data_IF_160260854365
#
_entry.id   IF_160260854365
#
_cell.length_a   1.000
_cell.length_b   1.000
_cell.length_c   1.000
_cell.angle_alpha   90.00
_cell.angle_beta   90.00
_cell.angle_gamma   90.00
#
_symmetry.space_group_name_H-M   'P 1'
#
loop_
_entity.id
_entity.type
_entity.pdbx_description
1 polymer ?
#
# COMPACT_ATOMS: atom_id res chain seq x y z
N UNK A 1 -4.55 5.68 17.83
CA UNK A 1 -5.29 5.07 19.51
C UNK A 1 -6.83 5.14 18.75
N UNK A 2 -7.23 5.34 17.66
CA UNK A 2 -8.45 4.90 17.39
C UNK A 2 -8.84 3.48 17.01
N UNK A 3 -8.14 2.93 16.01
CA UNK A 3 -8.30 1.62 15.71
C UNK A 3 -7.74 0.87 17.01
N UNK A 4 -6.69 1.13 18.01
CA UNK A 4 -6.54 0.29 18.90
C UNK A 4 -7.78 0.30 19.60
N UNK A 5 -8.47 1.60 19.90
CA UNK A 5 -10.38 1.71 21.17
C UNK A 5 -11.32 0.71 20.13
N UNK A 6 -11.01 0.39 19.40
CA UNK A 6 -12.41 0.10 18.10
C UNK A 6 -11.81 -1.49 18.33
N UNK A 7 -9.94 -2.06 17.95
CA UNK A 7 -10.20 -3.19 18.34
C UNK A 7 -10.15 -4.26 19.92
N UNK A 8 -9.44 -3.16 20.94
CA UNK A 8 -9.72 -3.70 22.06
C UNK A 8 -11.51 -3.51 22.38
N UNK A 9 -12.26 -2.47 22.02
CA UNK A 9 -13.15 -2.26 22.73
C UNK A 9 -14.73 -2.97 22.19
N UNK A 10 -14.14 -3.12 20.85
CA UNK A 10 -15.70 -4.23 19.75
C UNK A 10 -14.75 -5.60 19.51
N UNK A 11 -13.92 -5.37 19.12
CA UNK A 11 -13.51 -6.34 17.58
C UNK A 11 -13.38 -8.26 19.21
N UNK A 12 -12.70 -7.49 20.45
CA UNK A 12 -11.66 -8.54 21.44
C UNK A 12 -12.69 -9.11 22.13
N UNK A 13 -13.50 -8.17 22.71
CA UNK A 13 -14.74 -8.92 23.78
C UNK A 13 -15.76 -9.33 22.66
N UNK A 14 -16.09 -9.22 21.22
CA UNK A 14 -16.50 -10.11 20.38
C UNK A 14 -16.31 -11.25 20.59
N UNK A 15 -15.11 -11.12 19.83
CA UNK A 15 -14.23 -12.68 19.81
C UNK A 15 -13.97 -13.10 20.92
N UNK A 16 -14.03 -12.71 22.20
CA UNK A 16 -13.91 -13.90 23.23
C UNK A 16 -15.24 -14.63 23.58
N UNK A 17 -16.26 -13.28 23.77
CA UNK A 17 -17.82 -14.16 23.75
C UNK A 17 -18.00 -14.93 22.76
N UNK A 18 -17.71 -14.84 21.36
CA UNK A 18 -17.66 -15.91 20.43
C UNK A 18 -17.71 -17.23 21.01
N UNK A 19 -16.19 -17.10 20.89
CA UNK A 19 -15.19 -18.52 21.47
C UNK A 19 -15.71 -19.34 22.78
N UNK A 20 -16.61 -18.01 23.78
CA UNK A 20 -16.90 -18.52 24.68
C UNK A 20 -18.03 -19.71 24.48
N UNK A 21 -19.01 -18.98 23.59
CA UNK A 21 -20.03 -19.82 23.00
C UNK A 21 -20.36 -20.77 21.69
N UNK A 22 -19.40 -20.89 21.01
CA UNK A 22 -19.08 -21.72 20.19
C UNK A 22 -17.83 -22.83 20.52
N UNK A 23 -17.84 -23.84 20.82
CA UNK A 23 -16.95 -24.70 21.36
C UNK A 23 -16.95 -25.85 20.27
N UNK A 24 -17.94 -26.19 19.31
CA UNK A 24 -18.20 -26.78 18.43
C UNK A 24 -18.75 -26.91 16.94
N UNK A 25 -18.59 -27.52 16.05
CA UNK A 25 -19.56 -26.91 15.30
C UNK A 25 -21.34 -27.18 15.22
N UNK A 26 -21.48 -28.34 16.09
CA UNK A 26 -22.46 -28.28 16.83
C UNK A 26 -23.01 -27.46 17.60
N UNK A 27 -22.40 -26.63 18.21
CA UNK A 27 -22.99 -25.73 18.63
C UNK A 27 -23.53 -24.42 17.85
N UNK A 28 -22.99 -24.21 16.90
CA UNK A 28 -23.33 -23.42 15.61
C UNK A 28 -24.53 -24.02 14.97
N UNK A 29 -25.05 -25.34 15.06
CA UNK A 29 -26.50 -25.29 14.85
C UNK A 29 -27.82 -25.11 16.62
N UNK A 30 -26.99 -24.93 17.06
CA UNK A 30 -28.18 -25.11 17.72
C UNK A 30 -28.45 -22.89 17.97
N UNK A 31 -29.73 -23.23 17.98
CA UNK A 31 -30.36 -21.76 18.24
C UNK A 31 -30.08 -21.36 19.81
N UNK A 32 -29.71 -22.11 20.52
CA UNK A 32 -29.79 -21.67 22.14
C UNK A 32 -28.30 -20.60 21.83
N UNK A 33 -27.12 -21.16 21.63
CA UNK A 33 -25.97 -20.57 21.53
C UNK A 33 -26.06 -19.28 20.91
N UNK A 34 -26.49 -19.54 19.80
CA UNK A 34 -26.93 -17.74 19.25
C UNK A 34 -27.72 -16.43 20.16
N UNK A 35 -28.62 -17.76 20.56
CA UNK A 35 -29.35 -16.51 21.72
C UNK A 35 -28.59 -16.11 22.46
N UNK A 36 -28.14 -16.87 23.31
CA UNK A 36 -27.02 -16.38 24.69
C UNK A 36 -25.82 -15.88 23.89
N UNK A 37 -25.17 -15.85 22.73
CA UNK A 37 -24.07 -15.19 22.17
C UNK A 37 -24.60 -13.39 22.33
N UNK A 38 -26.43 -13.38 21.57
CA UNK A 38 -26.93 -12.03 21.19
C UNK A 38 -26.85 -11.54 22.85
N UNK A 39 -27.26 -12.21 23.37
CA UNK A 39 -27.43 -11.48 24.99
C UNK A 39 -26.16 -11.00 26.13
N UNK A 40 -25.22 -11.80 25.37
CA UNK A 40 -23.92 -11.75 25.92
C UNK A 40 -23.49 -10.45 25.21
N UNK A 41 -23.51 -9.94 23.57
CA UNK A 41 -23.04 -9.34 23.24
C UNK A 41 -23.51 -7.94 23.71
N UNK A 42 -24.95 -8.02 23.74
CA UNK A 42 -25.82 -6.86 24.45
C UNK A 42 -25.31 -6.36 25.39
N UNK A 43 -25.57 -7.15 26.64
CA UNK A 43 -24.53 -6.96 27.06
C UNK A 43 -23.44 -6.45 27.49
N UNK A 44 -22.44 -6.45 26.93
CA UNK A 44 -21.11 -6.28 26.75
C UNK A 44 -21.11 -4.99 26.29
N UNK A 45 -21.78 -4.79 24.74
CA UNK A 45 -21.75 -3.51 24.20
C UNK A 45 -22.72 -2.24 25.06
N UNK A 46 -23.66 -2.87 26.00
CA UNK A 46 -24.36 -1.48 26.64
C UNK A 46 -23.29 -1.09 27.59
N UNK A 47 -22.83 -1.78 28.27
CA UNK A 47 -21.77 -2.13 29.39
C UNK A 47 -20.32 -1.33 29.06
N UNK A 48 -19.88 -1.48 27.84
CA UNK A 48 -19.05 -0.94 27.12
C UNK A 48 -19.18 0.32 26.33
N UNK A 49 -20.29 0.60 25.89
CA UNK A 49 -20.46 2.25 25.26
C UNK A 49 -21.02 2.89 26.77
N UNK A 50 -21.65 2.23 27.91
CA UNK A 50 -21.08 3.07 29.17
C UNK A 50 -19.62 3.20 29.47
N UNK A 51 -18.80 2.48 29.56
CA UNK A 51 -17.47 2.82 29.94
C UNK A 51 -16.49 3.79 29.19
N UNK A 52 -17.18 3.24 27.86
CA UNK A 52 -15.99 4.23 27.00
C UNK A 52 -16.74 5.67 27.02
N UNK A 53 -17.83 6.07 27.27
CA UNK A 53 -18.77 7.46 28.14
C UNK A 53 -17.81 7.83 29.31
N UNK A 54 -18.00 6.49 30.21
CA UNK A 54 -17.54 7.01 31.18
C UNK A 54 -16.27 7.17 31.13
N UNK A 55 -15.06 6.53 30.58
CA UNK A 55 -13.56 6.69 30.68
C UNK A 55 -12.80 8.21 29.58
N UNK A 56 -14.57 8.45 28.61
CA UNK A 56 -14.10 9.67 27.84
C UNK A 56 -14.46 11.06 28.95
N UNK A 57 -15.57 10.55 29.92
CA UNK A 57 -15.21 11.64 31.10
C UNK A 57 -15.07 11.53 32.13
N UNK A 58 -13.90 10.62 32.41
CA UNK A 58 -13.63 10.58 34.14
C UNK A 58 -12.68 11.48 34.11
N UNK A 59 -12.81 12.14 35.44
CA UNK A 59 -11.75 13.33 35.81
C UNK A 59 -10.11 13.06 35.48
N UNK A 60 -9.54 13.92 34.33
CA UNK A 60 -7.99 13.11 34.28
C UNK A 60 -8.16 12.27 33.21
N UNK A 61 -8.94 12.33 31.83
CA UNK A 61 -9.02 11.41 30.65
C UNK A 61 -8.38 12.56 29.54
N UNK A 62 -7.71 12.00 28.80
CA UNK A 62 -7.13 12.69 28.07
C UNK A 62 -8.01 13.42 26.83
N UNK A 63 -9.17 12.69 27.46
CA UNK A 63 -9.91 13.89 26.12
C UNK A 63 -11.10 15.20 26.68
N UNK A 64 -11.34 14.67 28.16
CA UNK A 64 -11.04 16.05 29.25
C UNK A 64 -9.79 17.21 29.28
N UNK A 65 -8.75 16.24 29.10
CA UNK A 65 -7.44 17.45 29.14
C UNK A 65 -7.29 18.08 27.64
N UNK A 66 -7.61 17.10 26.89
CA UNK A 66 -7.33 17.74 25.76
C UNK A 66 -8.81 18.80 25.08
N UNK A 67 -9.85 19.02 25.89
CA UNK A 67 -11.36 19.18 26.05
C UNK A 67 -10.69 20.62 26.75
N UNK A 68 -10.17 20.59 28.09
CA UNK A 68 -9.40 21.83 28.96
C UNK A 68 -8.50 22.52 28.10
N UNK A 69 -7.50 21.91 27.57
CA UNK A 69 -6.67 22.62 27.13
C UNK A 69 -7.18 23.05 25.64
N UNK A 70 -7.84 22.98 24.68
CA UNK A 70 -8.68 23.54 24.24
C UNK A 70 -9.62 25.04 24.53
N UNK A 71 -9.97 24.31 25.76
CA UNK A 71 -10.86 25.93 26.09
C UNK A 71 -10.50 26.93 26.90
N UNK A 72 -8.77 26.67 27.10
CA UNK A 72 -8.12 27.35 27.73
C UNK A 72 -8.24 28.53 26.22
N UNK A 73 -8.33 29.80 26.73
CA UNK A 73 -8.75 31.08 25.41
C UNK A 73 -7.02 31.05 24.68
N UNK A 74 -6.09 30.84 25.35
CA UNK A 74 -4.55 31.23 24.59
C UNK A 74 -4.36 29.95 23.88
N UNK A 75 -4.82 28.81 24.11
CA UNK A 75 -4.79 27.74 23.34
C UNK A 75 -5.58 27.07 21.66
N UNK A 76 -7.06 27.82 22.01
CA UNK A 76 -8.07 28.19 20.77
C UNK A 76 -7.82 29.00 20.17
N UNK A 77 -6.91 30.46 20.69
CA UNK A 77 -6.34 31.69 19.90
C UNK A 77 -5.35 30.72 18.97
N UNK A 78 -4.67 29.74 19.48
CA UNK A 78 -3.08 29.22 19.07
C UNK A 78 -3.59 28.52 18.04
N UNK A 79 -4.11 27.64 18.26
CA UNK A 79 -5.81 26.85 17.36
C UNK A 79 -5.88 27.20 16.25
N UNK A 80 -6.80 28.38 16.77
CA UNK A 80 -7.16 29.33 15.30
C UNK A 80 -6.22 30.39 14.14
N UNK A 81 -5.19 30.60 15.26
CA UNK A 81 -4.05 30.84 14.42
C UNK A 81 -3.17 30.34 13.75
N UNK A 82 -3.44 28.74 14.05
CA UNK A 82 -2.65 27.75 13.22
C UNK A 82 -3.19 27.51 12.27
N UNK A 83 -5.01 27.31 12.25
CA UNK A 83 -5.66 27.04 11.04
C UNK A 83 -5.64 28.07 10.53
N UNK A 84 -5.96 29.58 10.90
CA UNK A 84 -5.85 30.99 10.05
C UNK A 84 -3.93 30.48 9.31
N UNK A 85 -3.32 29.99 9.89
CA UNK A 85 -2.04 30.00 9.66
C UNK A 85 -1.79 29.43 8.40
N UNK A 86 -2.62 28.25 8.40
CA UNK A 86 -2.70 27.05 7.69
C UNK A 86 -3.53 27.48 6.34
N UNK A 87 -5.25 28.29 6.40
CA UNK A 87 -5.32 28.96 5.66
C UNK A 87 -4.71 30.62 5.13
N UNK A 88 -4.37 30.74 5.41
CA UNK A 88 -3.56 32.13 4.93
C UNK A 88 -1.97 31.49 4.12
N UNK A 89 -1.29 30.81 4.57
CA UNK A 89 -0.75 29.29 3.52
C UNK A 89 -1.05 29.36 2.47
N UNK A 90 -0.68 30.23 0.91
CA UNK A 90 -1.51 29.82 0.18
C UNK A 90 -1.31 28.51 -0.49
N UNK A 91 -2.93 27.82 -0.76
CA UNK A 91 -2.74 26.50 -0.84
C UNK A 91 -2.01 26.48 -2.32
N UNK A 92 -0.86 26.91 -2.91
CA UNK A 92 -0.26 26.13 -4.20
C UNK A 92 0.66 25.58 -3.13
N UNK A 93 0.32 24.44 -2.79
CA UNK A 93 1.12 23.16 -2.58
C UNK A 93 1.31 22.86 -3.90
N UNK A 94 0.52 22.89 -4.98
CA UNK A 94 0.71 22.29 -6.66
C UNK A 94 -0.19 23.39 -7.51
N UNK A 95 0.39 24.04 -8.55
CA UNK A 95 -0.16 24.82 -9.13
C UNK A 95 -0.37 23.90 -10.54
N UNK A 96 -2.28 24.11 -10.46
CA UNK A 96 -2.65 23.32 -11.17
C UNK A 96 -3.16 23.79 -12.84
N UNK A 97 -2.55 25.52 -12.98
CA UNK A 97 -2.65 25.95 -14.06
C UNK A 97 -1.21 25.65 -14.65
N UNK A 98 -1.45 25.78 -16.25
CA UNK A 98 -0.78 25.88 -16.96
C UNK A 98 0.17 27.18 -17.31
N UNK A 99 0.67 27.73 -16.28
CA UNK A 99 1.40 28.77 -16.90
C UNK A 99 2.84 28.44 -17.01
N UNK A 100 2.89 28.67 -18.61
CA UNK A 100 4.42 28.45 -18.96
C UNK A 100 5.18 29.56 -18.32
N UNK A 101 5.50 30.13 -17.30
CA UNK A 101 6.46 30.66 -16.35
C UNK A 101 7.04 29.39 -15.77
N UNK A 102 8.58 29.60 -16.28
CA UNK A 102 9.43 28.87 -15.89
C UNK A 102 9.87 29.62 -14.62
N UNK A 103 9.72 30.22 -13.50
CA UNK A 103 9.50 30.12 -12.00
C UNK A 103 9.31 29.39 -11.69
N UNK A 104 10.18 28.34 -11.40
CA UNK A 104 9.86 27.17 -10.87
C UNK A 104 9.66 27.31 -8.97
N UNK A 105 8.36 27.45 -9.12
CA UNK A 105 7.55 27.70 -7.29
C UNK A 105 8.70 26.55 -6.22
N UNK A 106 9.52 26.34 -5.48
CA UNK A 106 9.78 25.09 -4.89
C UNK A 106 8.66 23.92 -4.07
N UNK A 107 7.76 23.72 -4.91
CA UNK A 107 6.90 23.34 -4.15
C UNK A 107 7.49 21.50 -3.70
N UNK A 108 6.41 20.92 -3.22
CA UNK A 108 6.76 20.08 -2.47
C UNK A 108 6.96 18.74 -3.40
N UNK A 109 6.37 19.11 -4.52
CA UNK A 109 6.44 17.90 -5.69
C UNK A 109 8.20 18.11 -6.14
N UNK A 110 8.23 19.02 -6.36
CA UNK A 110 9.89 19.75 -6.85
C UNK A 110 10.78 19.14 -6.03
N UNK A 111 10.52 19.26 -4.70
CA UNK A 111 11.68 18.29 -3.46
C UNK A 111 11.23 16.85 -3.73
N UNK A 112 10.12 16.22 -3.95
CA UNK A 112 10.20 14.52 -4.28
C UNK A 112 10.76 14.18 -5.48
N UNK A 113 11.21 14.97 -6.70
CA UNK A 113 11.31 14.79 -7.67
C UNK A 113 12.81 14.89 -7.86
N UNK A 114 13.20 16.10 -7.13
CA UNK A 114 14.73 16.08 -6.85
C UNK A 114 15.30 14.78 -5.88
N UNK A 115 14.70 14.43 -5.11
CA UNK A 115 14.39 13.49 -4.17
C UNK A 115 14.89 11.92 -5.00
N UNK A 116 13.53 11.80 -5.95
CA UNK A 116 13.59 10.62 -6.97
C UNK A 116 14.92 10.97 -7.92
N UNK A 117 15.67 12.47 -8.05
CA UNK A 117 16.81 12.24 -8.68
C UNK A 117 17.80 11.58 -8.36
N UNK A 118 18.29 11.76 -6.97
CA UNK A 118 19.13 10.91 -6.03
C UNK A 118 18.51 9.77 -6.06
N UNK A 119 17.67 9.23 -5.42
CA UNK A 119 17.45 7.96 -5.57
C UNK A 119 17.94 7.09 -6.88
N UNK A 120 17.61 7.38 -8.25
CA UNK A 120 17.94 7.22 -9.30
C UNK A 120 18.87 6.91 -9.18
N UNK A 121 19.93 8.34 -9.23
CA UNK A 121 21.69 8.03 -8.75
C UNK A 121 21.91 7.11 -8.20
N UNK A 122 21.61 6.56 -7.11
CA UNK A 122 21.69 5.79 -6.30
C UNK A 122 21.92 4.43 -6.49
N UNK A 123 20.37 4.08 -7.21
CA UNK A 123 19.66 2.82 -7.56
C UNK A 123 20.16 2.53 -8.70
N UNK A 124 20.55 3.50 -9.77
CA UNK A 124 20.53 2.98 -11.16
C UNK A 124 21.32 4.36 -12.28
N UNK A 125 22.29 4.15 -11.52
CA UNK A 125 23.34 4.78 -11.91
C UNK A 125 23.64 5.00 -13.32
N UNK A 126 23.32 6.03 -13.78
CA UNK A 126 23.65 6.63 -15.63
C UNK A 126 22.23 6.31 -16.54
N UNK A 127 21.61 5.54 -16.31
CA UNK A 127 19.97 5.58 -16.93
C UNK A 127 19.44 6.61 -17.18
N UNK A 128 19.83 6.84 -18.48
CA UNK A 128 19.14 8.04 -19.16
C UNK A 128 17.71 8.29 -19.54
N UNK A 129 17.18 6.78 -20.01
CA UNK A 129 15.48 6.71 -20.20
C UNK A 129 14.61 7.07 -18.66
N UNK A 130 15.40 6.73 -17.57
CA UNK A 130 14.29 6.81 -16.57
C UNK A 130 14.90 8.24 -16.29
N UNK A 131 16.01 9.45 -16.31
CA UNK A 131 15.78 10.54 -16.18
C UNK A 131 15.29 11.25 -17.03
N UNK A 132 14.79 10.93 -18.37
CA UNK A 132 13.86 11.51 -19.29
C UNK A 132 12.36 10.88 -18.69
N UNK A 133 11.92 10.06 -18.51
CA UNK A 133 10.90 9.88 -17.99
C UNK A 133 10.42 10.48 -16.72
N UNK A 134 10.89 10.94 -15.75
CA UNK A 134 11.04 11.78 -14.44
C UNK A 134 10.64 13.31 -15.32
N UNK A 135 11.71 13.83 -15.96
CA UNK A 135 11.10 14.56 -16.83
C UNK A 135 9.95 15.05 -17.13
N UNK A 136 9.44 14.26 -17.80
CA UNK A 136 7.95 13.76 -18.55
C UNK A 136 6.63 13.53 -17.32
N UNK A 137 7.42 13.23 -16.59
CA UNK A 137 6.13 13.03 -14.90
C UNK A 137 6.40 15.15 -14.41
N UNK A 138 7.53 15.59 -14.70
CA UNK A 138 7.73 16.69 -13.89
C UNK A 138 6.64 17.73 -14.81
N UNK A 139 6.40 17.56 -16.27
CA UNK A 139 5.62 18.05 -17.33
C UNK A 139 4.52 17.49 -17.17
N UNK A 140 3.91 16.69 -17.04
CA UNK A 140 2.16 15.67 -16.54
C UNK A 140 2.32 16.07 -14.38
N UNK A 141 2.50 16.72 -14.51
CA UNK A 141 2.24 17.45 -13.19
C UNK A 141 1.13 16.97 -12.57
N UNK A 142 -0.21 17.53 -13.27
CA UNK A 142 -1.88 17.65 -13.25
C UNK A 142 -2.32 16.35 -12.89
N UNK A 143 -1.42 15.12 -13.55
CA UNK A 143 -1.80 14.09 -13.65
C UNK A 143 -1.54 13.62 -12.05
N UNK A 144 -0.47 13.69 -11.66
CA UNK A 144 -0.29 12.96 -10.00
C UNK A 144 -0.80 14.27 -8.90
N UNK A 145 -1.49 15.57 -9.12
CA UNK A 145 -2.07 16.47 -8.22
C UNK A 145 -2.83 15.92 -7.09
N UNK A 146 -3.70 15.53 -7.95
CA UNK A 146 -5.14 15.69 -7.17
C UNK A 146 -4.95 13.67 -5.87
N UNK A 147 -3.75 13.25 -6.21
CA UNK A 147 -3.64 12.25 -5.43
C UNK A 147 -2.16 12.10 -5.14
N UNK A 148 -1.32 13.43 -4.66
CA UNK A 148 0.36 13.42 -4.89
C UNK A 148 0.68 12.51 -3.59
N UNK A 149 0.04 12.90 -2.33
CA UNK A 149 0.12 12.26 -0.79
C UNK A 149 -0.24 10.64 -1.12
N UNK A 150 -1.19 10.21 -1.54
CA UNK A 150 -1.47 8.60 -1.66
C UNK A 150 -0.28 7.84 -2.65
N UNK A 151 -0.03 8.91 -4.10
CA UNK A 151 1.20 7.91 -4.48
C UNK A 151 2.45 8.15 -3.91
N UNK A 152 2.99 9.19 -3.26
CA UNK A 152 4.22 9.60 -2.95
C UNK A 152 4.50 8.98 -1.32
N UNK A 153 3.60 9.12 -0.59
CA UNK A 153 3.73 8.46 0.98
C UNK A 153 3.69 7.21 0.69
N UNK A 154 2.36 6.82 1.45
CA UNK A 154 1.60 6.19 1.85
C UNK A 154 0.12 6.29 1.73
N UNK A 155 -0.91 5.55 0.99
CA UNK A 155 -2.21 5.45 0.72
C UNK A 155 -3.03 5.36 2.06
N UNK A 156 -4.13 5.97 1.86
CA UNK A 156 -5.24 6.04 2.99
C UNK A 156 -5.33 4.75 3.29
N UNK A 157 -5.59 4.13 2.69
CA UNK A 157 -6.25 2.36 2.76
C UNK A 157 -5.02 1.70 3.68
N UNK A 158 -3.75 1.86 3.43
CA UNK A 158 -2.44 1.27 4.03
C UNK A 158 -2.20 2.11 5.59
N UNK A 159 -2.64 3.33 5.69
CA UNK A 159 -2.87 3.89 7.35
C UNK A 159 -4.14 3.21 7.86
N UNK A 160 -5.10 3.29 6.77
CA UNK A 160 -6.27 1.96 7.71
C UNK A 160 -5.73 1.10 8.09
N UNK A 161 -4.78 -0.07 7.59
CA UNK A 161 -4.37 -1.48 8.01
C UNK A 161 -3.17 -1.05 8.87
N UNK A 162 -2.32 -0.25 8.76
CA UNK A 162 -1.53 -0.41 9.88
C UNK A 162 -2.03 0.26 11.11
N UNK A 163 -3.54 0.91 11.02
CA UNK A 163 -4.33 1.40 12.40
C UNK A 163 -4.72 -0.02 13.04
N UNK A 164 -5.22 -0.55 12.00
CA UNK A 164 -6.15 -2.40 12.57
C UNK A 164 -4.89 -3.19 12.90
N UNK A 165 -3.52 -3.01 12.27
CA UNK A 165 -2.75 -4.41 12.65
C UNK A 165 -2.23 -3.58 14.15
N UNK A 166 -1.82 -2.58 14.60
CA UNK A 166 -1.21 -1.83 15.44
C UNK A 166 -2.57 -1.97 16.93
N UNK A 167 -3.72 -2.16 16.56
CA UNK A 167 -5.10 -2.31 17.31
C UNK A 167 -4.30 -4.21 18.00
N UNK A 168 -4.21 -4.86 16.94
CA UNK A 168 -4.45 -6.07 17.03
C UNK A 168 -2.90 -6.83 17.86
N UNK A 169 -1.59 -6.06 17.49
CA UNK A 169 -0.51 -5.76 17.92
C UNK A 169 -0.16 -5.55 19.55
N UNK A 170 -1.19 -4.36 20.07
CA UNK A 170 -1.18 -4.22 21.44
C UNK A 170 -1.78 -5.40 22.34
N UNK A 171 -2.92 -5.83 21.61
CA UNK A 171 -3.48 -7.18 22.06
C UNK A 171 -3.05 -8.53 22.42
N UNK A 172 -2.21 -8.69 21.66
CA UNK A 172 -1.18 -10.36 21.45
C UNK A 172 0.17 -9.88 22.27
N UNK A 173 0.42 -10.85 23.06
CA UNK A 173 1.95 -11.61 24.63
C UNK A 173 2.70 -12.11 23.43
N UNK A 174 1.99 -12.71 22.49
CA UNK A 174 3.61 -13.33 21.97
C UNK A 174 4.24 -12.70 20.86
N UNK A 175 5.73 -12.50 21.14
CA UNK A 175 6.18 -12.03 20.22
C UNK A 175 6.70 -12.63 19.28
N UNK A 176 6.55 -13.15 18.47
CA UNK A 176 6.27 -14.48 17.68
C UNK A 176 4.69 -14.06 16.86
N UNK A 177 3.85 -13.82 17.37
CA UNK A 177 3.02 -13.18 16.45
C UNK A 177 2.89 -12.48 16.44
N UNK A 178 3.66 -11.46 17.22
CA UNK A 178 3.54 -9.87 16.58
C UNK A 178 4.30 -9.74 15.46
N UNK A 179 5.14 -10.11 14.95
CA UNK A 179 6.10 -10.68 13.90
C UNK A 179 5.59 -10.93 13.07
N UNK A 180 4.57 -11.84 12.78
CA UNK A 180 4.31 -12.24 11.82
C UNK A 180 2.37 -11.71 11.70
N UNK A 181 1.88 -10.89 12.45
CA UNK A 181 1.14 -9.53 11.99
C UNK A 181 1.90 -8.36 11.34
N UNK A 182 3.24 -7.59 11.92
CA UNK A 182 3.47 -7.30 11.24
C UNK A 182 3.89 -7.50 9.64
N UNK A 183 4.58 -8.72 9.56
CA UNK A 183 4.80 -9.12 8.24
C UNK A 183 3.79 -8.98 7.23
N UNK A 184 2.49 -9.90 7.63
CA UNK A 184 1.16 -9.71 7.34
C UNK A 184 0.77 -8.00 6.90
N UNK A 185 1.20 -7.27 7.57
CA UNK A 185 0.46 -6.09 7.34
C UNK A 185 1.30 -5.45 6.36
N UNK A 186 2.88 -6.06 6.22
CA UNK A 186 3.62 -5.06 5.78
C UNK A 186 3.39 -5.92 4.35
N UNK A 187 3.10 -6.74 3.52
CA UNK A 187 2.52 -8.01 2.51
C UNK A 187 1.65 -7.19 2.09
N UNK A 188 0.27 -7.07 2.75
CA UNK A 188 -0.72 -6.65 2.53
C UNK A 188 -0.44 -5.00 1.89
N UNK A 189 0.01 -4.26 2.68
CA UNK A 189 0.00 -2.53 2.20
C UNK A 189 1.05 -2.27 1.25
N UNK A 190 2.32 -3.18 1.00
CA UNK A 190 2.98 -3.50 -0.19
C UNK A 190 2.16 -3.53 -1.67
N UNK A 191 1.30 -4.85 -1.36
CA UNK A 191 0.76 -5.07 -2.50
C UNK A 191 -0.54 -4.39 -2.83
N UNK A 192 -0.93 -3.47 -2.05
CA UNK A 192 -1.89 -2.47 -2.39
C UNK A 192 -0.88 -1.08 -2.51
N UNK A 193 -0.46 -0.82 -2.33
CA UNK A 193 0.57 0.86 -2.70
C UNK A 193 0.79 0.35 -3.85
N UNK A 194 1.17 -0.90 -4.55
CA UNK A 194 1.87 -0.79 -5.64
C UNK A 194 0.60 -0.80 -6.78
N UNK A 195 -0.43 -1.49 -6.53
CA UNK A 195 -1.85 -1.32 -7.20
C UNK A 195 -1.95 0.56 -7.26
N UNK A 196 -2.36 0.58 -6.14
CA UNK A 196 -3.15 2.35 -6.28
C UNK A 196 -1.83 3.06 -7.33
N UNK A 197 -0.66 2.57 -6.86
CA UNK A 197 0.20 3.61 -8.15
C UNK A 197 -0.11 3.03 -9.37
N UNK A 198 -0.12 2.08 -9.63
CA UNK A 198 -0.39 1.72 -11.24
C UNK A 198 -1.74 2.49 -11.74
N UNK A 199 -2.44 2.34 -11.10
CA UNK A 199 -4.38 2.94 -11.15
C UNK A 199 -4.61 4.31 -11.32
N UNK A 200 -3.37 4.72 -10.66
CA UNK A 200 -3.51 6.74 -10.46
C UNK A 200 -2.50 6.91 -11.63
N UNK A 201 -1.35 6.22 -11.99
CA UNK A 201 -0.96 6.59 -13.21
C UNK A 201 -0.31 5.28 -14.27
N UNK A 202 -1.29 4.55 -15.11
CA UNK A 202 -1.08 3.73 -16.34
C UNK A 202 -0.55 4.58 -17.25
N UNK A 203 -0.36 5.87 -17.61
CA UNK A 203 -0.33 6.47 -18.97
C UNK A 203 1.39 6.44 -18.38
N UNK A 204 1.80 6.59 -17.61
CA UNK A 204 3.55 6.79 -17.19
C UNK A 204 4.24 5.30 -17.49
N UNK A 205 2.85 4.28 -17.44
CA UNK A 205 3.93 2.91 -17.52
C UNK A 205 3.54 1.78 -18.91
N UNK A 206 2.34 3.04 -19.31
CA UNK A 206 2.39 2.03 -20.41
C UNK A 206 2.88 2.88 -22.12
N UNK A 207 3.20 1.69 -22.60
CA UNK A 207 4.24 1.74 -24.12
C UNK A 207 3.23 2.68 -24.73
N UNK A 208 2.20 2.87 -24.95
CA UNK A 208 1.05 3.30 -25.94
C UNK A 208 1.33 4.99 -25.53
N UNK A 209 1.24 5.84 -24.71
CA UNK A 209 1.77 6.80 -24.00
C UNK A 209 3.03 7.14 -24.99
N UNK A 210 3.28 6.98 -25.44
CA UNK A 210 4.70 7.42 -26.16
C UNK A 210 4.90 6.97 -27.48
N UNK A 211 3.54 6.81 -28.47
CA UNK A 211 3.62 6.64 -29.67
C UNK A 211 4.41 7.49 -30.91
N UNK A 212 4.69 8.50 -30.37
CA UNK A 212 5.04 9.26 -31.20
C UNK A 212 6.73 9.56 -31.16
N UNK A 213 7.40 8.94 -29.81
CA UNK A 213 8.64 8.94 -29.83
C UNK A 213 9.45 7.25 -29.93
N UNK A 214 8.15 6.60 -30.01
CA UNK A 214 8.64 4.84 -30.50
C UNK A 214 9.37 5.26 -31.53
N UNK A 215 9.34 5.71 -32.45
CA UNK A 215 9.96 5.81 -34.21
C UNK A 215 11.54 6.41 -33.76
N UNK A 216 11.44 7.40 -32.54
CA UNK A 216 13.00 7.33 -32.14
C UNK A 216 13.47 6.48 -31.93
N UNK A 217 13.38 5.93 -30.59
CA UNK A 217 13.89 4.28 -30.23
C UNK A 217 14.12 3.23 -30.83
N UNK A 218 13.68 3.26 -32.29
CA UNK A 218 14.30 2.29 -33.12
C UNK A 218 15.46 3.02 -33.66
N UNK A 219 15.10 4.19 -34.14
CA UNK A 219 16.04 4.48 -34.45
C UNK A 219 17.88 4.88 -33.69
N UNK A 220 17.64 5.17 -32.41
CA UNK A 220 18.16 4.59 -31.29
C UNK A 220 19.33 3.59 -30.80
N UNK A 221 18.68 2.60 -31.96
CA UNK A 221 19.15 1.41 -31.86
C UNK A 221 18.63 0.18 -29.99
N UNK A 222 17.93 0.92 -29.39
CA UNK A 222 16.88 0.45 -28.37
C UNK A 222 16.33 -0.11 -28.03
N UNK A 223 16.13 -1.41 -28.00
CA UNK A 223 15.00 -2.31 -28.16
C UNK A 223 14.14 -1.57 -27.48
N UNK A 224 12.73 -2.21 -27.68
CA UNK A 224 11.52 -1.87 -27.11
C UNK A 224 11.52 -2.75 -25.64
N UNK A 225 12.20 -3.61 -25.77
CA UNK A 225 12.22 -4.51 -24.26
C UNK A 225 13.12 -3.81 -23.18
N UNK A 226 14.17 -2.93 -23.95
CA UNK A 226 15.29 -2.02 -22.69
C UNK A 226 14.34 -0.76 -22.58
N UNK A 227 13.43 -0.60 -23.69
CA UNK A 227 12.57 0.90 -23.13
C UNK A 227 11.27 0.22 -21.89
N UNK A 228 10.76 -0.87 -22.17
CA UNK A 228 9.77 -1.39 -21.01
C UNK A 228 10.38 -1.75 -19.91
N UNK A 229 11.83 -2.15 -19.88
CA UNK A 229 12.68 -2.19 -18.21
C UNK A 229 12.94 -1.04 -17.75
N UNK A 230 12.90 0.43 -18.24
CA UNK A 230 13.21 1.38 -17.85
C UNK A 230 12.01 1.76 -17.45
N UNK A 231 10.83 1.60 -17.87
CA UNK A 231 9.36 1.46 -17.33
C UNK A 231 9.29 1.22 -15.58
N UNK A 232 9.86 -0.58 -15.84
CA UNK A 232 9.90 -0.93 -14.76
C UNK A 232 10.68 -0.47 -13.92
N UNK A 233 11.72 0.10 -14.10
CA UNK A 233 13.26 0.72 -13.03
C UNK A 233 12.51 2.20 -12.37
N UNK A 234 11.64 2.65 -13.39
CA UNK A 234 11.33 3.74 -13.18
C UNK A 234 9.65 3.38 -11.57
N UNK A 235 9.19 2.13 -11.78
CA UNK A 235 8.09 2.11 -10.96
C UNK A 235 9.22 1.91 -9.53
N UNK A 236 10.34 0.98 -9.56
CA UNK A 236 10.74 0.92 -8.37
C UNK A 236 11.50 2.23 -7.68
N UNK A 237 11.44 3.08 -8.88
CA UNK A 237 12.57 3.99 -8.12
C UNK A 237 11.11 5.08 -7.10
N UNK A 238 9.79 5.26 -7.65
CA UNK A 238 9.15 5.63 -7.16
C UNK A 238 8.30 4.99 -5.86
N UNK A 239 8.29 3.76 -6.08
CA UNK A 239 7.50 2.55 -4.73
C UNK A 239 9.13 2.64 -3.65
N UNK A 240 10.75 3.21 -3.84
CA UNK A 240 11.54 3.66 -2.97
C UNK A 240 10.75 4.40 -1.80
N UNK A 241 9.89 5.36 -1.85
CA UNK A 241 9.36 6.44 -0.80
C UNK A 241 8.09 5.17 -0.16
N UNK A 242 7.26 4.74 -0.30
CA UNK A 242 6.38 4.26 0.06
C UNK A 242 7.34 2.65 1.24
N UNK A 243 7.83 2.16 0.44
CA UNK A 243 9.18 1.08 1.12
C UNK A 243 9.84 1.57 2.17
N UNK A 244 10.37 2.68 2.19
CA UNK A 244 10.98 3.78 3.27
C UNK A 244 9.89 4.30 3.95
N UNK A 245 8.55 4.35 3.78
CA UNK A 245 7.46 4.84 5.28
C UNK A 245 7.63 3.44 5.91
N UNK A 246 6.98 2.62 4.75
CA UNK A 246 6.78 0.96 5.83
C UNK A 246 8.58 0.64 6.34
N UNK A 247 9.50 0.79 6.62
CA UNK A 247 10.36 0.06 7.22
C UNK A 247 10.65 1.31 8.55
N UNK A 248 10.61 2.24 7.97
CA UNK A 248 10.62 3.22 9.50
C UNK A 248 9.28 3.21 10.25
N UNK A 249 8.23 3.01 9.78
CA UNK A 249 6.99 2.07 10.88
C UNK A 249 7.75 0.79 11.40
N UNK A 250 7.81 -0.07 10.76
CA UNK A 250 7.74 -1.12 11.11
C UNK A 250 9.04 -0.80 12.03
N UNK A 251 10.30 0.21 12.27
CA UNK A 251 10.98 0.26 13.26
C UNK A 251 10.50 0.97 14.63
N UNK A 252 9.25 1.56 14.34
CA UNK A 252 8.95 2.53 15.28
C UNK A 252 7.96 1.61 16.28
N UNK A 253 7.35 0.72 15.61
CA UNK A 253 6.66 -0.53 16.05
C UNK A 253 7.31 -0.99 17.00
N UNK A 254 8.55 -1.71 16.66
CA UNK A 254 9.69 -2.38 17.38
C UNK A 254 9.47 -1.50 18.39
N UNK A 255 10.34 -0.11 18.48
CA UNK A 255 10.51 0.23 19.17
C UNK A 255 9.30 0.36 21.07
N UNK A 256 7.94 0.91 20.30
CA UNK A 256 6.94 0.98 21.16
C UNK A 256 6.66 -0.58 21.99
N UNK A 257 6.94 -1.75 21.17
CA UNK A 257 6.39 -3.24 21.71
C UNK A 257 7.52 -3.93 21.91
N UNK A 258 8.45 -3.25 22.35
CA UNK A 258 10.02 -4.21 22.55
C UNK A 258 10.27 -5.28 22.45
N UNK A 259 9.89 -5.28 20.49
CA UNK A 259 10.00 -6.68 20.21
C UNK A 259 11.64 -6.52 19.60
N UNK A 260 12.29 -6.82 20.31
CA UNK A 260 13.87 -7.44 20.09
C UNK A 260 13.94 -8.73 19.79
N UNK A 261 14.09 -9.32 18.91
CA UNK A 261 14.24 -11.09 18.42
C UNK A 261 14.84 -10.88 16.82
N UNK A 262 15.64 -11.31 16.86
CA UNK A 262 16.77 -12.17 15.52
C UNK A 262 15.77 -12.14 14.53
N UNK A 263 14.09 -12.67 14.48
CA UNK A 263 13.24 -12.78 13.89
C UNK A 263 12.53 -11.40 13.02
N UNK A 264 12.97 -10.33 13.38
CA UNK A 264 12.84 -8.73 12.84
C UNK A 264 13.61 -9.21 11.39
N UNK A 265 14.72 -9.37 11.35
CA UNK A 265 15.46 -9.90 10.14
C UNK A 265 14.39 -10.38 8.68
N UNK A 266 13.51 -11.14 9.62
CA UNK A 266 12.27 -11.21 8.77
C UNK A 266 11.59 -10.31 7.59
N UNK A 267 10.97 -9.44 8.85
CA UNK A 267 10.04 -8.25 7.77
C UNK A 267 11.40 -7.42 7.15
N UNK A 268 12.06 -7.26 7.34
CA UNK A 268 13.36 -6.29 6.70
C UNK A 268 13.64 -7.28 5.28
N UNK A 269 13.68 -8.51 5.35
CA UNK A 269 13.92 -9.36 4.22
C UNK A 269 12.37 -9.67 3.76
N UNK A 270 11.17 -9.03 3.95
CA UNK A 270 9.92 -9.27 3.42
C UNK A 270 9.71 -8.55 2.97
N UNK A 271 10.33 -6.73 3.34
CA UNK A 271 9.92 -5.53 2.68
C UNK A 271 10.90 -5.58 1.23
N UNK A 272 12.49 -5.98 1.41
CA UNK A 272 12.64 -6.04 0.27
C UNK A 272 12.56 -7.03 -0.95
N UNK A 273 12.07 -8.17 -0.63
CA UNK A 273 11.84 -9.31 -1.60
C UNK A 273 10.14 -8.32 -1.95
N UNK A 274 9.13 -8.23 -1.25
CA UNK A 274 8.39 -7.30 -1.12
C UNK A 274 8.32 -6.27 -2.76
N UNK A 275 9.25 -5.02 -2.27
CA UNK A 275 9.95 -3.96 -3.12
C UNK A 275 10.25 -4.33 -4.51
N UNK A 276 11.09 -5.77 -5.01
CA UNK A 276 11.00 -6.34 -6.10
C UNK A 276 9.88 -6.74 -7.01
N UNK A 277 9.06 -7.57 -6.11
CA UNK A 277 8.08 -8.48 -6.48
C UNK A 277 7.00 -7.18 -7.01
N UNK A 278 6.26 -6.81 -5.89
CA UNK A 278 5.37 -6.03 -6.34
C UNK A 278 4.89 -5.26 -7.77
N UNK A 279 5.92 -4.06 -7.88
CA UNK A 279 6.00 -3.05 -8.94
C UNK A 279 6.02 -4.31 -10.23
N UNK A 280 6.63 -5.83 -10.27
CA UNK A 280 6.82 -6.16 -11.36
C UNK A 280 5.23 -6.82 -11.62
N UNK A 281 4.92 -7.24 -10.47
CA UNK A 281 3.26 -8.04 -10.84
C UNK A 281 2.76 -6.82 -11.22
N UNK A 282 2.70 -5.72 -10.70
CA UNK A 282 1.69 -4.84 -11.35
C UNK A 282 1.81 -4.29 -12.55
N UNK A 283 3.03 -4.75 -13.71
CA UNK A 283 3.41 -4.26 -14.88
C UNK A 283 3.05 -5.39 -15.52
N UNK A 284 3.48 -6.85 -15.30
CA UNK A 284 3.98 -7.99 -16.24
C UNK A 284 2.94 -8.15 -16.97
N UNK A 285 1.58 -7.83 -17.36
CA UNK A 285 0.22 -7.82 -18.56
C UNK A 285 0.23 -6.71 -19.43
N UNK A 286 0.98 -4.94 -18.94
CA UNK A 286 0.80 -3.88 -19.47
C UNK A 286 0.80 -4.36 -21.21
N UNK A 287 2.12 -4.94 -21.53
CA UNK A 287 2.57 -5.04 -22.53
C UNK A 287 1.39 -5.68 -23.64
N UNK A 288 0.65 -6.80 -23.24
CA UNK A 288 -0.56 -7.69 -23.55
C UNK A 288 -1.53 -6.08 -24.30
N UNK A 289 -2.02 -5.41 -23.22
CA UNK A 289 -3.13 -4.64 -23.12
C UNK A 289 -2.90 -3.16 -23.52
N UNK A 290 -1.54 -3.11 -24.22
CA UNK A 290 -1.13 -2.02 -25.18
C UNK A 290 -2.09 -1.74 -26.18
N UNK A 291 -3.30 -0.65 -26.49
CA UNK A 291 -3.43 -0.36 -27.37
C UNK A 291 -2.71 0.87 -28.02
N UNK A 292 -3.17 1.15 -29.40
CA UNK A 292 -2.18 2.44 -30.21
C UNK A 292 -3.24 3.51 -30.30
N UNK A 293 -4.60 3.50 -30.58
CA UNK A 293 -6.03 4.21 -30.96
C UNK A 293 -6.68 4.65 -29.99
N UNK A 294 -5.76 5.59 -29.22
CA UNK A 294 -6.71 6.27 -28.31
C UNK A 294 -6.31 8.05 -28.94
N UNK A 295 -7.54 8.70 -28.48
CA UNK A 295 -8.11 10.32 -28.58
C UNK A 295 -7.42 10.70 -27.26
N UNK A 296 -7.30 10.23 -26.31
CA UNK A 296 -6.60 11.13 -25.23
C UNK A 296 -5.66 10.23 -24.27
N UNK A 297 -4.85 11.23 -23.92
CA UNK A 297 -3.80 10.21 -23.09
C UNK A 297 -4.39 9.23 -21.90
N UNK A 298 -5.56 10.23 -21.49
CA UNK A 298 -6.09 9.67 -19.95
C UNK A 298 -6.93 8.32 -20.20
N UNK A 299 -7.14 7.96 -21.91
CA UNK A 299 -7.66 6.50 -22.06
C UNK A 299 -7.00 5.69 -21.79
N UNK A 300 -5.71 5.79 -21.84
CA UNK A 300 -4.66 4.45 -22.40
C UNK A 300 -4.75 3.91 -20.38
N UNK A 301 -5.24 2.86 -20.92
CA UNK A 301 -5.00 1.59 -19.44
C UNK A 301 -6.09 2.25 -18.63
N UNK A 302 -6.90 2.49 -18.73
CA UNK A 302 -8.83 2.85 -18.08
C UNK A 302 -9.88 2.64 -18.94
N UNK A 303 -9.60 1.68 -20.42
CA UNK A 303 -10.93 1.17 -20.57
C UNK A 303 -11.18 -0.56 -20.18
N UNK A 304 -12.56 -0.15 -19.94
CA UNK A 304 -13.09 -1.43 -19.04
C UNK A 304 -12.95 -3.27 -19.31
N UNK A 305 -12.17 -2.77 -20.90
CA UNK A 305 -11.55 -4.38 -21.13
C UNK A 305 -10.25 -4.50 -20.58
N UNK A 306 -9.30 -3.36 -20.96
CA UNK A 306 -7.86 -3.22 -20.16
C UNK A 306 -7.69 -3.91 -18.88
N UNK A 307 -8.36 -2.92 -17.82
CA UNK A 307 -8.78 -2.87 -16.72
C UNK A 307 -9.13 -4.17 -16.31
N UNK A 308 -10.46 -4.98 -16.99
CA UNK A 308 -11.32 -6.11 -16.43
C UNK A 308 -9.73 -7.19 -16.67
N UNK A 309 -9.16 -7.55 -17.93
CA UNK A 309 -7.91 -8.14 -18.26
C UNK A 309 -6.62 -8.00 -17.18
N UNK A 310 -6.72 -6.85 -17.01
CA UNK A 310 -5.06 -6.49 -15.73
C UNK A 310 -5.28 -6.44 -14.56
N UNK A 311 -6.83 -6.14 -13.89
CA UNK A 311 -7.21 -6.48 -12.90
C UNK A 311 -7.47 -7.90 -12.32
N UNK A 312 -8.17 -8.79 -13.17
CA UNK A 312 -7.93 -10.21 -12.88
C UNK A 312 -6.87 -10.60 -13.06
N UNK A 313 -5.97 -10.92 -14.00
CA UNK A 313 -4.54 -11.39 -13.68
C UNK A 313 -3.22 -10.42 -12.33
N UNK A 314 -3.62 -9.37 -12.08
CA UNK A 314 -2.85 -9.10 -11.31
C UNK A 314 -3.39 -9.75 -9.92
N UNK A 315 -4.89 -9.46 -9.50
CA UNK A 315 -5.69 -9.85 -8.40
C UNK A 315 -5.01 -11.66 -8.34
N UNK A 316 -5.73 -11.96 -9.08
CA UNK A 316 -5.02 -13.50 -8.84
C UNK A 316 -3.61 -13.69 -7.94
N UNK A 317 -2.45 -13.33 -8.89
CA UNK A 317 -1.38 -13.08 -8.37
C UNK A 317 -0.97 -12.78 -7.16
N UNK A 318 -1.56 -11.50 -7.03
CA UNK A 318 -1.71 -10.94 -5.65
C UNK A 318 -2.43 -11.69 -4.57
N UNK A 319 -3.10 -12.16 -4.81
CA UNK A 319 -4.44 -13.36 -3.40
C UNK A 319 -2.89 -14.72 -3.26
N UNK A 320 -2.47 -15.24 -4.12
CA UNK A 320 -1.57 -16.60 -4.32
C UNK A 320 -0.53 -15.79 -3.10
N UNK A 321 -0.25 -14.44 -2.86
CA UNK A 321 0.87 -13.75 -2.16
C UNK A 321 0.57 -13.60 -0.86
N UNK A 322 -1.02 -12.70 -0.58
CA UNK A 322 -1.42 -12.50 0.44
C UNK A 322 -2.24 -12.94 1.28
N UNK A 323 -3.14 -13.90 0.68
CA UNK A 323 -4.07 -14.57 1.30
C UNK A 323 -3.28 -15.74 2.11
N UNK A 324 -2.71 -16.68 2.12
CA UNK A 324 -2.20 -17.22 3.02
C UNK A 324 -2.06 -17.25 3.99
N UNK A 325 -1.41 -15.95 4.38
CA UNK A 325 -0.78 -15.11 5.63
C UNK A 325 -2.23 -14.68 6.10
N UNK A 326 -3.39 -13.95 5.45
CA UNK A 326 -4.18 -13.66 6.07
C UNK A 326 -5.11 -15.00 6.63
N UNK A 327 -4.82 -15.74 5.93
CA UNK A 327 -5.95 -17.13 6.16
C UNK A 327 -5.11 -17.73 7.47
N UNK A 328 -3.64 -18.30 7.37
CA UNK A 328 -2.87 -18.34 8.75
C UNK A 328 -3.24 -17.77 9.93
N UNK A 329 -2.95 -16.19 9.40
CA UNK A 329 -3.82 -15.42 10.91
C UNK A 329 -4.95 -15.85 11.49
N UNK A 330 -6.02 -16.02 10.43
CA UNK A 330 -7.26 -16.17 10.86
C UNK A 330 -7.62 -17.53 12.00
N UNK A 331 -7.48 -18.61 11.03
CA UNK A 331 -7.26 -19.87 11.61
C UNK A 331 -6.50 -20.02 13.03
N UNK A 332 -4.63 -19.25 13.22
CA UNK A 332 -4.29 -19.09 14.32
C UNK A 332 -4.98 -18.57 15.23
N UNK A 333 -6.06 -17.90 15.10
CA UNK A 333 -6.60 -16.90 16.18
C UNK A 333 -7.79 -18.07 16.88
N UNK A 334 -8.61 -18.89 16.22
CA UNK A 334 -9.11 -20.25 16.42
C UNK A 334 -8.31 -21.15 17.22
N UNK A 335 -7.71 -21.10 17.12
CA UNK A 335 -6.75 -22.38 17.23
C UNK A 335 -5.28 -22.75 17.96
N UNK A 336 -5.52 -22.79 19.71
CA UNK A 336 -4.36 -22.40 20.04
C UNK A 336 -3.24 -23.10 20.14
N UNK A 337 -3.33 -24.40 19.45
CA UNK A 337 -2.07 -25.19 19.60
C UNK A 337 -1.11 -24.55 18.32
N UNK A 338 -1.28 -23.98 17.77
CA UNK A 338 -1.03 -22.99 16.35
C UNK A 338 -0.09 -21.85 16.75
N UNK A 339 -0.58 -20.93 17.93
CA UNK A 339 0.08 -20.32 18.77
C UNK A 339 1.03 -20.91 19.50
N UNK A 340 1.49 -22.52 19.50
CA UNK A 340 2.70 -22.65 20.33
C UNK A 340 4.01 -22.71 19.24
N UNK A 341 3.54 -23.08 17.76
CA UNK A 341 4.32 -23.52 16.92
C UNK A 341 4.76 -21.92 16.24
N UNK A 342 4.29 -20.45 16.15
CA UNK A 342 4.83 -19.51 15.77
C UNK A 342 5.97 -19.47 15.21
N UNK A 343 7.36 -19.96 16.27
CA UNK A 343 8.57 -19.32 15.85
C UNK A 343 8.40 -20.09 14.29
N UNK A 344 8.41 -21.72 13.91
CA UNK A 344 8.48 -21.79 13.33
C UNK A 344 7.62 -21.74 12.18
N UNK A 345 6.65 -21.55 11.75
CA UNK A 345 5.45 -20.79 11.09
C UNK A 345 6.09 -19.14 10.69
N UNK A 346 7.03 -18.41 11.06
CA UNK A 346 7.39 -17.09 10.67
C UNK A 346 8.55 -17.38 9.82
N UNK A 347 9.28 -18.34 9.61
CA UNK A 347 10.23 -19.16 8.96
C UNK A 347 10.32 -19.82 7.72
N UNK A 348 8.74 -20.64 8.22
CA UNK A 348 8.00 -20.96 6.92
C UNK A 348 7.02 -19.75 6.11
N UNK A 349 6.90 -19.15 6.87
CA UNK A 349 5.98 -17.63 5.78
C UNK A 349 6.77 -17.19 5.01
N UNK A 350 8.01 -16.63 5.56
CA UNK A 350 9.23 -16.30 4.78
C UNK A 350 9.34 -17.21 3.55
N UNK A 351 10.03 -18.92 3.88
CA UNK A 351 10.67 -19.39 3.03
C UNK A 351 9.04 -19.30 1.75
N UNK A 352 7.78 -19.08 2.01
CA UNK A 352 7.12 -19.14 1.28
C UNK A 352 6.92 -18.23 0.42
N UNK A 353 7.43 -17.26 1.35
CA UNK A 353 6.99 -15.43 0.30
C UNK A 353 8.04 -15.67 -0.45
N UNK A 354 8.99 -15.78 0.01
CA UNK A 354 10.60 -16.24 -1.25
C UNK A 354 10.05 -16.72 -2.27
N UNK A 355 9.83 -18.40 -2.32
CA UNK A 355 9.87 -19.30 -2.90
C UNK A 355 8.76 -18.97 -4.26
N UNK A 356 7.42 -18.36 -3.09
CA UNK A 356 5.87 -18.15 -4.79
C UNK A 356 6.69 -17.01 -5.18
N UNK A 357 7.67 -15.94 -4.89
CA UNK A 357 8.16 -14.48 -5.13
C UNK A 357 8.94 -15.05 -6.39
N UNK A 358 9.90 -15.55 -5.97
CA UNK A 358 10.63 -16.19 -7.44
C UNK A 358 9.88 -17.17 -8.58
N UNK A 359 8.86 -17.74 -8.22
CA UNK A 359 8.22 -18.24 -9.30
C UNK A 359 7.07 -17.27 -9.89
N UNK A 360 6.67 -16.16 -9.48
CA UNK A 360 5.99 -14.99 -9.70
C UNK A 360 7.34 -14.42 -10.67
N UNK A 361 8.70 -14.55 -10.00
CA UNK A 361 9.51 -13.21 -11.04
C UNK A 361 9.59 -13.96 -12.31
N UNK A 362 9.54 -15.36 -12.67
CA UNK A 362 10.18 -15.94 -13.61
C UNK A 362 8.79 -15.95 -14.99
N UNK A 363 8.03 -16.33 -13.93
CA UNK A 363 6.30 -16.20 -14.79
C UNK A 363 6.13 -14.74 -15.20
N UNK A 364 6.48 -13.53 -14.69
CA UNK A 364 6.34 -12.04 -14.74
C UNK A 364 7.23 -11.84 -16.19
N UNK A 365 8.94 -11.91 -16.60
CA UNK A 365 9.55 -11.96 -16.74
C UNK A 365 9.84 -13.34 -18.07
N UNK A 366 9.05 -13.62 -18.29
CA UNK A 366 8.48 -14.70 -19.48
C UNK A 366 7.05 -13.83 -20.18
N UNK A 367 6.08 -13.62 -19.46
CA UNK A 367 5.20 -12.95 -19.74
C UNK A 367 5.43 -11.50 -20.59
N UNK A 368 6.12 -11.09 -20.21
CA UNK A 368 6.65 -9.63 -20.12
C UNK A 368 7.24 -9.92 -21.66
N UNK A 369 8.50 -10.56 -21.92
CA UNK A 369 8.64 -10.72 -23.35
C UNK A 369 8.31 -11.52 -24.31
N UNK A 370 6.98 -12.19 -24.01
CA UNK A 370 5.88 -12.58 -24.75
C UNK A 370 5.04 -11.24 -25.42
N UNK A 371 4.71 -10.40 -24.16
CA UNK A 371 4.15 -9.27 -24.60
C UNK A 371 4.99 -8.21 -25.48
N UNK A 372 5.95 -8.33 -25.21
CA UNK A 372 6.81 -7.01 -25.64
C UNK A 372 6.76 -7.85 -27.38
N UNK A 373 6.70 -9.13 -27.61
CA UNK A 373 6.94 -9.41 -29.09
C UNK A 373 5.40 -9.26 -29.42
N UNK A 374 4.73 -9.32 -29.08
CA UNK A 374 3.14 -9.30 -29.52
C UNK A 374 3.02 -7.84 -29.41
N UNK A 375 3.06 -6.52 -28.86
CA UNK A 375 3.31 -5.60 -29.50
C UNK A 375 4.02 -4.90 -30.31
N UNK A 376 5.22 -5.89 -31.04
CA UNK A 376 5.87 -5.97 -31.99
C UNK A 376 5.31 -6.15 -33.09
N UNK A 377 4.71 -7.16 -33.01
CA UNK A 377 3.83 -7.96 -34.28
C UNK A 377 2.37 -6.82 -34.65
N UNK A 378 1.51 -6.40 -33.75
CA UNK A 378 0.39 -5.50 -33.88
C UNK A 378 1.31 -3.86 -34.29
N UNK A 379 2.15 -3.57 -33.97
CA UNK A 379 2.87 -2.08 -34.12
C UNK A 379 3.00 -2.42 -36.23
N UNK A 380 3.29 -3.32 -36.59
CA UNK A 380 3.35 -3.53 -38.39
C UNK A 380 1.94 -3.45 -38.69
N UNK A 381 0.93 -3.92 -38.31
CA UNK A 381 -0.07 -3.78 -38.75
C UNK A 381 -0.96 -2.15 -38.59
N UNK A 382 -0.46 -1.35 -37.29
CA UNK A 382 -0.61 -0.06 -37.18
C UNK A 382 -0.39 0.86 -38.21
N UNK A 383 0.98 0.10 -38.85
CA UNK A 383 1.72 1.01 -40.01
C UNK A 383 1.39 1.02 -41.25
N UNK A 384 0.05 0.36 -41.67
CA UNK A 384 -0.36 0.05 -42.94
C UNK A 384 -1.48 0.99 -43.18
N UNK A 385 -1.96 1.68 -41.76
CA UNK A 385 -2.73 2.48 -41.80
C UNK A 385 -2.60 4.23 -41.63
#
# INVERSE_FOLDING_TARGET
MLGRLFISGFILPFYEAFRQNFHSIHSAVDNASWIQLSEQLVSLYSNQLHSIQVFLFLEGSTFLQVQQFISLPAATLLLAAGVLGLLIIPAKWIPTEETNSTSHFKDLFHWYLRALHKVRYLIFRADLLIYKDLRVLQGKRWLLSKEFFNYSFISYEAVFYAGVFTGFLSAVESPALQVQLLFTMNVIIMANQALEMRVLTPSLFSISAEKQNIWLYQLSLSSLFQFFRSKIKLFYCLFFFPSLFLTLFNFFMMLIYEIYDVQMVILIIGIFIGFFIFPLIQLYLFPFVTKFNFIHEYEIGTTKEETGIVDKGQSFIRSFLVMPFIYYLIVSSFFPVLQHSVKVVNVLSILYFSGVSFICWIYCHKMISKGIGYVEKIKIYSISE
#
